data_IF_019192521330
#
_entry.id   IF_019192521330
#
_cell.length_a   1.000
_cell.length_b   1.000
_cell.length_c   1.000
_cell.angle_alpha   90.00
_cell.angle_beta   90.00
_cell.angle_gamma   90.00
#
_symmetry.space_group_name_H-M   'P 1'
#
loop_
_entity.id
_entity.type
_entity.pdbx_description
1 polymer ?
#
# COMPACT_ATOMS: atom_id res chain seq x y z
N UNK A 1 -0.70 56.02 9.25
CA UNK A 1 -1.55 54.55 9.92
C UNK A 1 -1.95 53.41 9.16
N UNK A 2 -2.05 53.33 7.46
CA UNK A 2 -2.46 52.40 6.37
C UNK A 2 -1.25 51.40 7.08
N UNK A 3 -0.03 51.50 7.30
CA UNK A 3 0.71 50.30 7.35
C UNK A 3 0.48 49.10 8.45
N UNK A 4 0.26 49.29 9.89
CA UNK A 4 -0.59 48.55 10.83
C UNK A 4 -1.77 47.77 10.53
N UNK A 5 -2.69 48.41 9.79
CA UNK A 5 -3.97 47.82 9.54
C UNK A 5 -3.64 46.34 8.56
N UNK A 6 -3.01 46.79 7.69
CA UNK A 6 -2.27 45.60 6.83
C UNK A 6 -2.16 44.33 7.26
N UNK A 7 -0.73 44.86 7.78
CA UNK A 7 0.31 43.62 8.92
C UNK A 7 -1.06 42.63 9.54
N UNK A 8 -1.99 43.24 10.53
CA UNK A 8 -3.17 42.82 11.63
C UNK A 8 -3.97 41.85 10.63
N UNK A 9 -4.33 42.54 9.33
CA UNK A 9 -5.45 41.66 8.28
C UNK A 9 -4.34 40.29 7.67
N UNK A 10 -3.27 40.70 7.35
CA UNK A 10 -2.35 39.16 6.75
C UNK A 10 -2.03 38.42 8.44
N UNK A 11 -2.06 38.66 9.52
CA UNK A 11 -1.84 37.87 10.51
C UNK A 11 -2.47 36.76 11.09
N UNK A 12 -4.18 37.70 10.92
CA UNK A 12 -5.41 37.09 10.87
C UNK A 12 -5.84 36.05 10.07
N UNK A 13 -5.54 36.18 8.82
CA UNK A 13 -5.47 35.34 7.70
C UNK A 13 -5.07 34.20 7.93
N UNK A 14 -3.76 34.27 8.06
CA UNK A 14 -2.07 33.16 8.56
C UNK A 14 -2.90 32.56 9.71
N UNK A 15 -3.47 33.34 10.85
CA UNK A 15 -3.95 32.00 11.72
C UNK A 15 -5.55 31.37 11.34
N UNK A 16 -6.39 31.99 10.41
CA UNK A 16 -7.24 31.17 9.86
C UNK A 16 -7.07 30.07 8.97
N UNK A 17 -6.09 30.01 8.30
CA UNK A 17 -5.62 29.00 7.32
C UNK A 17 -5.06 27.70 8.23
N UNK A 18 -4.14 28.30 9.03
CA UNK A 18 -3.51 27.27 10.06
C UNK A 18 -4.59 27.00 11.06
N UNK A 19 -5.43 27.42 11.50
CA UNK A 19 -6.37 26.54 12.12
C UNK A 19 -7.31 25.93 11.04
N UNK A 20 -7.59 26.57 10.14
CA UNK A 20 -8.06 25.38 8.95
C UNK A 20 -7.50 24.19 8.47
N UNK A 21 -6.49 24.26 8.63
CA UNK A 21 -5.60 23.06 8.04
C UNK A 21 -5.33 22.26 9.90
N UNK A 22 -5.76 22.67 10.87
CA UNK A 22 -5.56 21.42 11.84
C UNK A 22 -6.60 21.05 12.36
N UNK A 23 -7.65 21.38 11.80
CA UNK A 23 -9.20 20.93 11.67
C UNK A 23 -9.07 19.86 10.75
N UNK A 24 -9.09 19.85 9.87
CA UNK A 24 -9.17 18.98 8.63
C UNK A 24 -8.17 18.09 8.66
N UNK A 25 -6.56 18.12 9.47
CA UNK A 25 -5.53 17.06 9.90
C UNK A 25 -6.53 16.30 10.77
N UNK A 26 -7.31 17.05 11.83
CA UNK A 26 -8.10 16.28 12.84
C UNK A 26 -9.39 15.56 12.38
N UNK A 27 -9.99 15.91 11.81
CA UNK A 27 -10.64 15.16 10.81
C UNK A 27 -10.37 13.81 10.22
N UNK A 28 -9.40 14.36 9.17
CA UNK A 28 -9.02 12.59 8.78
C UNK A 28 -8.13 11.76 9.52
N UNK A 29 -7.49 12.45 10.56
CA UNK A 29 -6.67 11.14 11.70
C UNK A 29 -7.99 10.50 12.30
N UNK A 30 -8.92 11.34 12.63
CA UNK A 30 -10.03 10.70 13.59
C UNK A 30 -10.88 9.81 12.63
N UNK A 31 -11.21 9.72 11.67
CA UNK A 31 -11.63 9.19 10.21
C UNK A 31 -10.89 7.66 9.98
N UNK A 32 -9.67 7.60 10.01
CA UNK A 32 -8.46 6.43 9.94
C UNK A 32 -8.75 5.87 11.05
N UNK A 33 -8.50 6.37 12.83
CA UNK A 33 -8.64 5.45 13.79
C UNK A 33 -10.24 4.93 13.68
N UNK A 34 -11.35 5.46 13.61
CA UNK A 34 -12.62 4.66 13.39
C UNK A 34 -12.96 3.35 12.83
N UNK A 35 -11.77 3.92 11.57
CA UNK A 35 -11.86 2.27 10.31
C UNK A 35 -11.05 1.15 11.03
N UNK A 36 -10.14 1.74 11.94
CA UNK A 36 -9.26 0.65 12.51
C UNK A 36 -10.19 0.20 13.56
N UNK A 37 -10.55 1.12 14.09
CA UNK A 37 -11.52 0.07 15.62
C UNK A 37 -12.86 -0.37 15.12
N UNK A 38 -13.05 -0.31 14.21
CA UNK A 38 -14.65 -0.87 13.41
C UNK A 38 -14.19 -2.32 12.24
N UNK A 39 -12.85 -2.51 12.09
CA UNK A 39 -12.00 -3.44 11.53
C UNK A 39 -11.45 -4.53 12.71
N UNK A 40 -10.98 -3.26 13.69
CA UNK A 40 -10.70 -4.61 15.00
C UNK A 40 -12.20 -5.74 15.50
N UNK A 41 -12.93 -4.92 15.47
CA UNK A 41 -14.52 -5.97 16.28
C UNK A 41 -14.94 -6.93 15.80
N UNK A 42 -15.04 -6.70 14.41
CA UNK A 42 -15.14 -7.54 12.78
C UNK A 42 -14.13 -9.17 13.05
N UNK A 43 -13.62 -9.10 13.71
CA UNK A 43 -12.34 -9.69 13.75
C UNK A 43 -12.40 -11.69 14.39
N UNK A 44 -13.75 -11.48 14.81
CA UNK A 44 -14.40 -12.70 15.66
C UNK A 44 -15.14 -13.76 15.21
N UNK A 45 -14.86 -14.18 14.01
CA UNK A 45 -15.70 -14.61 12.57
C UNK A 45 -14.87 -14.91 11.83
N UNK A 46 -13.53 -15.06 11.15
CA UNK A 46 -12.84 -15.76 10.08
C UNK A 46 -13.01 -17.27 10.08
N UNK A 47 -13.86 -17.86 9.60
CA UNK A 47 -13.78 -19.16 9.61
C UNK A 47 -13.28 -19.77 7.86
N UNK A 48 -12.07 -20.15 8.39
CA UNK A 48 -11.39 -20.66 7.00
C UNK A 48 -11.54 -21.56 6.33
N UNK A 49 -12.61 -21.88 5.41
CA UNK A 49 -12.76 -22.59 4.80
C UNK A 49 -12.84 -22.46 2.96
N UNK A 50 -12.02 -23.15 1.97
CA UNK A 50 -11.53 -23.27 1.11
C UNK A 50 -11.14 -22.64 0.00
N UNK A 51 -9.59 -22.18 0.21
CA UNK A 51 -8.66 -22.55 -0.36
C UNK A 51 -7.27 -22.19 -0.04
N UNK A 52 -6.58 -23.60 0.61
CA UNK A 52 -5.35 -23.65 0.85
C UNK A 52 -4.07 -23.20 0.10
N UNK A 53 -4.05 -22.08 -0.75
CA UNK A 53 -3.19 -21.18 -1.49
C UNK A 53 -1.89 -20.92 -0.21
N UNK A 54 -0.77 -21.70 -0.89
CA UNK A 54 0.23 -21.43 0.03
C UNK A 54 1.13 -20.16 -0.41
N UNK A 55 2.18 -19.79 0.34
CA UNK A 55 2.69 -18.64 0.30
C UNK A 55 3.89 -18.65 -1.19
N UNK A 56 3.82 -19.90 -1.49
CA UNK A 56 4.89 -20.63 -2.51
C UNK A 56 4.10 -20.43 -3.99
N UNK A 57 2.96 -20.67 -3.82
CA UNK A 57 2.14 -20.78 -4.95
C UNK A 57 2.00 -18.96 -5.01
N UNK A 58 1.24 -18.30 -4.51
CA UNK A 58 1.21 -16.73 -4.40
C UNK A 58 2.76 -16.01 -5.00
N UNK A 59 3.90 -16.36 -4.32
CA UNK A 59 4.99 -15.67 -4.68
C UNK A 59 5.87 -16.40 -5.83
N UNK A 60 5.09 -17.49 -6.23
CA UNK A 60 5.60 -17.79 -7.59
C UNK A 60 4.78 -17.47 -8.90
N UNK A 61 3.42 -17.24 -8.71
CA UNK A 61 2.71 -16.68 -9.44
C UNK A 61 2.28 -14.86 -9.52
N UNK A 62 3.41 -14.13 -8.91
CA UNK A 62 3.68 -12.54 -8.88
C UNK A 62 4.93 -12.95 -9.91
N UNK A 63 5.76 -13.77 -9.08
CA UNK A 63 6.98 -14.03 -9.60
C UNK A 63 7.08 -14.09 -11.60
N UNK A 64 5.83 -14.99 -11.86
CA UNK A 64 5.42 -15.26 -13.21
C UNK A 64 5.23 -14.19 -13.77
N UNK A 65 4.05 -13.23 -13.28
CA UNK A 65 3.30 -12.27 -14.05
C UNK A 65 4.13 -11.18 -14.14
N UNK A 66 5.39 -10.74 -12.98
CA UNK A 66 6.15 -9.60 -12.99
C UNK A 66 7.32 -9.91 -14.02
N UNK A 67 7.60 -10.96 -14.36
CA UNK A 67 8.92 -11.39 -15.54
C UNK A 67 8.96 -12.62 -15.83
N UNK A 68 7.99 -13.31 -15.80
CA UNK A 68 8.21 -14.48 -16.26
C UNK A 68 9.17 -15.58 -16.19
N UNK A 69 9.28 -15.40 -14.60
CA UNK A 69 10.25 -16.11 -13.78
C UNK A 69 12.09 -15.52 -14.39
N UNK A 70 12.10 -14.27 -14.37
CA UNK A 70 13.02 -13.30 -14.81
C UNK A 70 13.65 -13.83 -16.11
N UNK A 71 12.48 -14.25 -17.11
CA UNK A 71 13.11 -14.52 -18.43
C UNK A 71 12.73 -13.27 -19.37
N UNK A 72 12.11 -12.42 -18.88
CA UNK A 72 11.67 -11.07 -19.52
C UNK A 72 13.23 -10.26 -19.67
N UNK A 73 13.93 -10.33 -20.67
CA UNK A 73 14.90 -9.41 -20.55
C UNK A 73 14.93 -7.71 -20.18
N UNK A 74 13.17 -7.35 -19.92
CA UNK A 74 13.50 -5.98 -19.62
C UNK A 74 13.07 -5.98 -18.27
N UNK A 75 13.09 -7.48 -17.37
CA UNK A 75 13.19 -6.97 -15.77
C UNK A 75 14.33 -6.85 -15.18
N UNK A 76 15.30 -6.77 -15.82
CA UNK A 76 16.87 -6.26 -15.86
C UNK A 76 16.96 -4.95 -16.06
N UNK A 77 16.13 -4.44 -16.65
CA UNK A 77 16.10 -2.78 -16.71
C UNK A 77 15.08 -2.07 -15.72
N UNK A 78 15.53 -0.83 -15.29
CA UNK A 78 14.66 -0.02 -14.44
C UNK A 78 13.39 0.32 -15.23
N UNK A 79 12.01 -0.23 -14.62
CA UNK A 79 10.77 0.56 -15.25
C UNK A 79 10.27 1.57 -15.43
N UNK A 80 9.33 2.22 -15.69
CA UNK A 80 9.01 3.42 -15.78
C UNK A 80 8.88 4.45 -15.02
N UNK A 81 8.29 3.42 -13.80
CA UNK A 81 8.03 3.90 -12.39
C UNK A 81 8.99 3.69 -11.62
N UNK A 82 10.09 3.19 -11.78
CA UNK A 82 11.33 2.35 -11.63
C UNK A 82 11.39 1.20 -10.43
N UNK A 83 10.32 0.33 -11.26
CA UNK A 83 9.97 -0.56 -10.86
C UNK A 83 11.82 -1.96 -11.00
N UNK A 84 12.36 -2.49 -10.33
CA UNK A 84 13.48 -3.25 -10.22
C UNK A 84 13.22 -4.78 -9.98
N UNK A 85 14.13 -5.58 -10.68
CA UNK A 85 14.23 -6.75 -10.94
C UNK A 85 12.89 -7.77 -11.07
N UNK A 86 13.45 -8.92 -10.74
CA UNK A 86 12.55 -9.93 -11.74
C UNK A 86 10.80 -9.93 -11.12
N UNK A 87 10.76 -9.15 -9.80
CA UNK A 87 9.40 -9.10 -9.14
C UNK A 87 9.06 -7.61 -9.29
N UNK A 88 9.56 -6.86 -10.57
CA UNK A 88 9.38 -5.11 -10.38
C UNK A 88 8.68 -4.66 -9.26
N UNK A 89 10.36 -4.65 -8.19
CA UNK A 89 9.68 -3.81 -6.73
C UNK A 89 9.91 -2.31 -7.11
N UNK A 90 8.91 -1.34 -6.34
CA UNK A 90 9.01 0.25 -6.66
C UNK A 90 9.71 0.14 -5.90
N UNK A 91 10.08 1.47 -5.67
CA UNK A 91 10.50 1.91 -4.36
C UNK A 91 9.67 2.40 -3.63
N UNK A 92 8.60 2.83 -3.76
CA UNK A 92 7.42 3.32 -3.06
C UNK A 92 7.22 1.91 -2.16
N UNK A 93 6.86 0.81 -2.71
CA UNK A 93 6.96 -0.76 -2.74
C UNK A 93 8.13 -1.08 -1.01
N UNK A 94 9.29 -0.44 -1.52
CA UNK A 94 10.43 -0.37 -0.64
C UNK A 94 10.16 -0.25 0.51
N UNK A 95 9.77 1.17 0.43
CA UNK A 95 9.56 2.37 1.80
C UNK A 95 8.60 2.12 2.53
N UNK A 96 7.36 1.24 1.78
CA UNK A 96 6.28 0.77 2.61
C UNK A 96 6.64 -0.22 3.18
N UNK A 97 7.28 -1.70 3.12
CA UNK A 97 7.36 -3.01 3.58
C UNK A 97 8.89 -2.10 4.67
N UNK A 98 9.71 -1.49 4.79
CA UNK A 98 10.42 -0.57 5.85
C UNK A 98 9.51 -0.19 6.72
N UNK A 99 8.68 0.94 6.79
CA UNK A 99 7.92 1.24 7.71
C UNK A 99 6.68 -0.09 8.14
N UNK A 100 6.08 -0.91 7.45
CA UNK A 100 5.62 -1.50 8.43
C UNK A 100 6.41 -2.61 9.20
N UNK A 101 7.86 -3.00 8.92
CA UNK A 101 8.39 -4.18 9.23
C UNK A 101 10.10 -3.32 9.71
N UNK A 102 10.24 -2.50 9.11
CA UNK A 102 11.71 -2.02 9.26
C UNK A 102 12.72 -3.06 8.34
N UNK A 103 11.98 -3.97 7.47
CA UNK A 103 12.67 -4.69 6.90
C UNK A 103 13.07 -3.75 5.47
N UNK A 104 14.48 -3.89 4.62
CA UNK A 104 14.71 -3.50 3.73
C UNK A 104 14.94 -4.18 2.94
N UNK A 105 14.01 -3.91 0.87
CA UNK A 105 14.28 -4.91 0.79
C UNK A 105 15.07 -4.62 -0.42
N UNK A 106 16.19 -5.30 -0.83
CA UNK A 106 17.20 -5.76 -2.09
C UNK A 106 16.08 -5.85 -3.13
N UNK A 107 15.98 -5.06 -4.35
CA UNK A 107 15.19 -5.26 -5.63
C UNK A 107 16.25 -6.59 -6.46
N UNK A 108 17.24 -6.47 -6.44
CA UNK A 108 17.83 -7.90 -6.97
C UNK A 108 18.37 -8.92 -6.59
N UNK A 109 17.70 -9.04 -5.34
CA UNK A 109 17.64 -10.53 -4.65
C UNK A 109 16.71 -10.71 -4.35
N UNK A 110 16.20 -12.36 -5.36
CA UNK A 110 14.88 -12.60 -5.30
C UNK A 110 14.27 -12.98 -3.59
N UNK A 111 15.36 -13.71 -2.78
CA UNK A 111 15.00 -14.26 -1.67
C UNK A 111 14.67 -12.68 -0.75
N UNK A 112 15.60 -11.84 -1.00
CA UNK A 112 15.02 -10.21 -0.10
C UNK A 112 13.24 -10.00 -0.74
N UNK A 113 12.94 -10.27 -1.90
CA UNK A 113 12.27 -9.62 -2.76
C UNK A 113 10.76 -10.58 -2.12
N UNK A 114 11.23 -12.03 -1.93
CA UNK A 114 9.94 -12.84 -1.62
C UNK A 114 9.65 -12.69 -0.12
N UNK A 115 10.98 -12.17 0.56
CA UNK A 115 10.43 -12.10 2.03
C UNK A 115 9.93 -10.56 2.40
N UNK A 116 9.75 -9.65 1.73
CA UNK A 116 9.42 -8.70 1.46
C UNK A 116 7.97 -8.11 0.98
N UNK A 117 7.92 -8.67 0.22
CA UNK A 117 6.66 -9.11 -0.58
C UNK A 117 5.23 -9.73 0.69
N UNK A 118 5.60 -10.81 1.14
CA UNK A 118 5.38 -12.14 2.12
C UNK A 118 4.99 -10.82 3.34
N UNK A 119 5.64 -10.05 3.65
CA UNK A 119 5.62 -9.07 4.66
C UNK A 119 4.51 -7.87 4.45
N UNK A 120 4.80 -7.34 3.18
CA UNK A 120 3.73 -6.78 2.55
C UNK A 120 2.28 -7.54 2.82
N UNK A 121 1.65 -8.57 1.91
CA UNK A 121 0.57 -9.04 1.90
C UNK A 121 0.54 -9.29 3.04
N UNK A 122 0.84 -10.33 3.94
CA UNK A 122 0.06 -10.53 4.94
C UNK A 122 -0.05 -9.52 5.91
N UNK A 123 0.20 -7.94 5.44
CA UNK A 123 -0.23 -7.02 6.16
C UNK A 123 -1.26 -6.58 5.94
N UNK A 124 -1.57 -6.60 4.19
CA UNK A 124 -2.65 -5.99 3.66
C UNK A 124 -4.14 -6.99 3.27
N UNK A 125 -3.73 -8.21 3.25
CA UNK A 125 -4.78 -9.20 2.60
C UNK A 125 -5.48 -9.09 3.42
N UNK A 126 -5.45 -9.04 4.96
CA UNK A 126 -6.54 -8.80 6.00
C UNK A 126 -7.29 -7.98 6.14
N UNK A 127 -7.05 -6.76 5.39
CA UNK A 127 -7.56 -5.16 4.86
C UNK A 127 -8.47 -5.59 3.98
N UNK A 128 -8.44 -6.50 3.26
CA UNK A 128 -9.37 -7.01 1.61
C UNK A 128 -9.88 -8.20 1.74
N UNK A 129 -10.63 -8.71 0.68
CA UNK A 129 -11.96 -9.91 0.90
C UNK A 129 -10.66 -10.60 -0.53
N UNK A 130 -9.32 -10.53 0.27
CA UNK A 130 -8.58 -11.35 -1.22
C UNK A 130 -8.91 -12.79 -1.28
N UNK A 131 -8.95 -13.34 -2.00
CA UNK A 131 -9.16 -15.26 -1.71
C UNK A 131 -8.10 -15.85 -2.47
N UNK A 132 -8.05 -15.57 -3.92
CA UNK A 132 -7.24 -15.97 -4.77
C UNK A 132 -5.64 -15.44 -5.45
N UNK A 133 -4.87 -16.68 -5.60
CA UNK A 133 -3.88 -16.02 -5.96
C UNK A 133 -3.86 -14.82 -6.81
N UNK A 134 -4.90 -14.82 -7.47
CA UNK A 134 -5.23 -13.77 -8.93
C UNK A 134 -5.36 -12.50 -8.38
N UNK A 135 -6.15 -12.73 -7.01
CA UNK A 135 -7.02 -11.21 -6.47
C UNK A 135 -5.58 -10.96 -5.68
N UNK A 136 -4.70 -11.33 -5.03
CA UNK A 136 -3.81 -11.42 -4.50
C UNK A 136 -2.35 -10.80 -5.37
N UNK A 137 -2.11 -11.28 -6.28
CA UNK A 137 -1.75 -10.36 -7.74
C UNK A 137 -1.95 -8.93 -8.23
N UNK A 138 -3.73 -9.05 -7.80
CA UNK A 138 -4.45 -7.49 -8.67
C UNK A 138 -4.05 -6.33 -7.09
N UNK A 139 -3.87 -6.93 -5.86
CA UNK A 139 -3.71 -6.59 -4.67
C UNK A 139 -2.10 -5.99 -4.69
N UNK A 140 -1.53 -7.06 -5.66
CA UNK A 140 0.25 -6.68 -5.28
C UNK A 140 0.65 -5.65 -5.88
N UNK A 141 -0.20 -5.70 -7.24
CA UNK A 141 0.06 -4.73 -8.25
C UNK A 141 -0.43 -3.09 -8.30
N UNK A 142 -1.44 -3.30 -7.89
CA UNK A 142 -2.20 -1.95 -7.75
C UNK A 142 -2.11 -1.26 -6.27
N UNK A 143 -1.68 -2.11 -5.15
CA UNK A 143 -1.77 -1.82 -3.99
C UNK A 143 -3.00 -1.68 -3.14
N UNK A 144 -3.72 -1.68 -1.93
CA UNK A 144 -4.79 -1.38 -1.52
C UNK A 144 -5.57 -0.94 -2.00
N UNK A 145 -5.46 0.72 -2.19
CA UNK A 145 -6.62 1.29 -2.81
C UNK A 145 -6.70 1.21 -4.07
N UNK A 146 -5.95 0.75 -4.61
CA UNK A 146 -6.28 0.27 -6.49
C UNK A 146 -6.59 -0.72 -6.26
N UNK A 147 -6.23 -1.68 -5.54
CA UNK A 147 -7.26 -3.29 -5.58
C UNK A 147 -8.44 -2.85 -5.30
N UNK A 148 -9.16 -2.15 -4.19
CA UNK A 148 -10.34 -1.83 -3.51
C UNK A 148 -11.45 -1.29 -4.77
N UNK A 149 -10.64 -0.35 -5.94
CA UNK A 149 -11.46 0.32 -6.86
C UNK A 149 -11.33 -0.88 -8.04
N UNK A 150 -10.62 -1.65 -8.07
CA UNK A 150 -10.69 -2.90 -8.96
C UNK A 150 -11.76 -3.40 -9.08
N UNK A 151 -11.67 -3.94 -7.84
CA UNK A 151 -13.07 -5.17 -7.03
C UNK A 151 -14.17 -4.56 -7.48
N UNK A 152 -14.51 -3.51 -7.12
CA UNK A 152 -15.62 -2.32 -7.13
C UNK A 152 -16.07 -2.57 -8.52
N UNK A 153 -15.29 -2.49 -9.84
CA UNK A 153 -16.13 -2.43 -10.64
C UNK A 153 -16.31 -3.68 -11.23
N UNK A 154 -16.11 -4.65 -10.62
CA UNK A 154 -16.17 -6.27 -10.89
C UNK A 154 -17.84 -7.25 -10.09
N UNK A 155 -18.25 -6.15 -9.46
CA UNK A 155 -19.50 -6.78 -8.65
C UNK A 155 -20.26 -6.07 -9.53
#
# INVERSE_FOLDING_TARGET
MKDKTIKIAVCAVILLAITGMSFVISRHCQRHKSEYQQNGINRSQYNPHKTNITWGEILNYIWMRESYYGRDPKCKLIGKHGERGEYQITPIFIEDVKRISGYTINPYDNQSCRKGIKIWLKHYIPLTDARTKEEIYELYRRGLTGYKRWRERRK
#
